data_IF_333424479649
#
_entry.id   IF_333424479649
#
_cell.length_a   1.000
_cell.length_b   1.000
_cell.length_c   1.000
_cell.angle_alpha   90.00
_cell.angle_beta   90.00
_cell.angle_gamma   90.00
#
_symmetry.space_group_name_H-M   'P 1'
#
loop_
_entity.id
_entity.type
_entity.pdbx_description
1 polymer ?
#
# COMPACT_ATOMS: atom_id res chain seq x y z
N UNK A 1 -36.07 -7.59 0.86
CA UNK A 1 -34.92 -7.70 1.09
C UNK A 1 -34.65 -8.39 2.51
N UNK A 2 -33.72 -9.25 2.88
CA UNK A 2 -33.26 -9.97 3.65
C UNK A 2 -32.51 -8.86 4.60
N UNK A 3 -33.12 -8.52 5.64
CA UNK A 3 -32.78 -7.51 6.48
C UNK A 3 -30.99 -8.17 7.02
N UNK A 4 -30.78 -9.26 6.91
CA UNK A 4 -29.74 -9.70 7.30
C UNK A 4 -28.40 -9.56 5.82
N UNK A 5 -28.89 -9.61 5.07
CA UNK A 5 -28.52 -9.02 3.85
C UNK A 5 -27.54 -8.01 3.74
N UNK A 6 -29.10 -6.96 4.20
CA UNK A 6 -28.32 -5.71 4.15
C UNK A 6 -27.49 -5.23 5.12
N UNK A 7 -27.52 -6.05 6.39
CA UNK A 7 -26.74 -5.10 7.71
C UNK A 7 -25.23 -5.73 6.93
N UNK A 8 -24.94 -7.26 6.03
CA UNK A 8 -23.25 -7.59 6.00
C UNK A 8 -23.48 -7.02 4.59
N UNK A 9 -23.83 -5.78 3.63
CA UNK A 9 -23.74 -5.51 2.64
C UNK A 9 -22.56 -3.96 3.38
N UNK A 10 -23.85 -3.50 4.27
CA UNK A 10 -23.27 -1.64 4.52
C UNK A 10 -21.69 -2.37 5.71
N UNK A 11 -21.69 -3.31 6.19
CA UNK A 11 -20.63 -4.15 7.05
C UNK A 11 -18.93 -4.32 6.09
N UNK A 12 -19.30 -4.85 4.90
CA UNK A 12 -18.29 -5.09 3.84
C UNK A 12 -17.99 -3.77 3.45
N UNK A 13 -18.80 -3.07 2.70
CA UNK A 13 -18.94 -1.97 1.71
C UNK A 13 -18.03 -0.87 2.63
N UNK A 14 -18.42 -0.56 4.20
CA UNK A 14 -17.85 0.07 4.98
C UNK A 14 -15.99 -0.71 5.85
N UNK A 15 -16.08 -2.01 5.37
CA UNK A 15 -14.56 -2.22 5.93
C UNK A 15 -13.64 -2.05 4.36
N UNK A 16 -14.31 -2.37 3.37
CA UNK A 16 -13.57 -2.08 1.87
C UNK A 16 -13.41 -0.65 2.15
N UNK A 17 -14.42 0.21 2.23
CA UNK A 17 -14.09 2.04 1.75
C UNK A 17 -12.91 1.74 3.04
N UNK A 18 -12.94 1.84 4.35
CA UNK A 18 -11.52 2.09 4.90
C UNK A 18 -10.41 2.13 4.15
N UNK A 19 -10.21 0.55 3.93
CA UNK A 19 -9.05 0.29 3.09
C UNK A 19 -8.77 0.75 2.38
N UNK A 20 -9.56 1.28 1.49
CA UNK A 20 -9.67 2.07 0.24
C UNK A 20 -9.24 3.42 0.69
N UNK A 21 -9.98 4.22 1.71
CA UNK A 21 -9.76 5.38 2.45
C UNK A 21 -8.34 5.76 2.79
N UNK A 22 -7.77 4.57 3.41
CA UNK A 22 -6.52 4.88 3.92
C UNK A 22 -5.27 4.72 2.86
N UNK A 23 -5.81 4.28 1.43
CA UNK A 23 -5.32 4.72 0.38
C UNK A 23 -5.21 6.10 -0.27
N UNK A 24 -6.39 6.40 -0.16
CA UNK A 24 -7.08 7.74 -0.81
C UNK A 24 -6.04 8.83 0.52
N UNK A 25 -6.21 8.60 1.30
CA UNK A 25 -5.52 9.42 2.48
C UNK A 25 -3.94 9.54 2.26
N UNK A 26 -3.41 8.34 1.88
CA UNK A 26 -1.53 8.73 1.58
C UNK A 26 -2.00 9.65 0.69
N UNK A 27 -2.38 10.07 -0.72
CA UNK A 27 -2.25 10.65 -1.92
C UNK A 27 -2.72 12.00 -1.78
N UNK A 28 -3.67 12.25 -0.59
CA UNK A 28 -3.64 14.02 -0.14
C UNK A 28 -2.97 14.35 0.67
N UNK A 29 -2.28 13.12 1.64
CA UNK A 29 -1.29 13.92 2.94
C UNK A 29 0.01 14.22 2.11
N UNK A 30 0.41 13.88 1.18
CA UNK A 30 1.35 13.79 -0.11
C UNK A 30 1.02 15.23 -0.83
N UNK A 31 -0.24 15.58 -1.49
CA UNK A 31 -0.76 16.26 -2.67
C UNK A 31 -0.68 17.46 -1.30
N UNK A 32 -1.55 17.71 0.00
CA UNK A 32 -1.26 18.75 0.71
C UNK A 32 0.03 19.31 1.34
N UNK A 33 0.83 18.32 1.62
CA UNK A 33 2.29 18.46 2.24
C UNK A 33 3.20 19.52 0.60
N UNK A 34 3.37 18.66 -0.67
CA UNK A 34 3.74 19.29 -1.62
C UNK A 34 3.61 20.12 -2.60
N UNK A 35 2.01 20.37 -2.24
CA UNK A 35 1.20 20.98 -3.57
C UNK A 35 1.16 20.32 -5.25
N UNK A 36 1.96 19.11 -5.02
CA UNK A 36 2.41 18.60 -6.36
C UNK A 36 1.86 16.95 -5.76
N UNK A 37 0.94 16.46 -7.37
CA UNK A 37 0.35 15.39 -6.88
C UNK A 37 1.84 14.39 -8.03
N UNK A 38 2.08 13.23 -6.58
CA UNK A 38 3.39 12.48 -6.84
C UNK A 38 2.60 10.92 -7.45
N UNK A 39 3.15 11.06 -8.82
CA UNK A 39 2.59 10.06 -9.81
C UNK A 39 3.39 8.46 -9.31
N UNK A 40 4.79 8.76 -8.83
CA UNK A 40 5.14 7.73 -8.17
C UNK A 40 4.56 6.64 -7.12
N UNK A 41 3.11 6.91 -6.59
CA UNK A 41 2.72 6.83 -5.26
C UNK A 41 2.34 5.37 -5.21
N UNK A 42 1.66 5.19 -6.19
CA UNK A 42 1.05 3.52 -6.76
C UNK A 42 2.10 2.76 -6.90
N UNK A 43 3.52 3.02 -7.21
CA UNK A 43 4.84 2.24 -7.30
C UNK A 43 5.62 1.82 -5.86
N UNK A 44 5.40 3.34 -5.14
CA UNK A 44 5.76 3.03 -3.52
C UNK A 44 5.08 2.09 -2.58
N UNK A 45 3.59 2.01 -2.72
CA UNK A 45 2.58 1.19 -2.09
C UNK A 45 3.39 -0.05 -3.08
N UNK A 46 3.97 -0.28 -4.03
CA UNK A 46 3.83 -1.98 -4.93
C UNK A 46 5.47 -2.60 -4.00
N UNK A 47 6.11 -1.19 -3.87
CA UNK A 47 7.66 -1.72 -3.67
C UNK A 47 7.22 -2.09 -2.21
N UNK A 48 6.46 -1.88 -1.20
CA UNK A 48 5.71 -1.79 0.06
C UNK A 48 5.27 -3.11 0.48
N UNK A 49 4.63 -3.29 -0.57
CA UNK A 49 4.09 -5.24 -1.12
C UNK A 49 4.85 -5.82 -1.37
N UNK A 50 5.80 -5.39 -2.25
CA UNK A 50 7.01 -6.48 -2.52
C UNK A 50 7.68 -7.24 -1.69
N UNK A 51 8.43 -6.21 -0.89
CA UNK A 51 9.36 -6.25 0.30
C UNK A 51 8.71 -6.92 1.76
N UNK A 52 7.62 -6.34 1.92
CA UNK A 52 6.94 -7.77 2.88
C UNK A 52 6.60 -9.03 2.25
N UNK A 53 6.02 -9.20 0.73
CA UNK A 53 6.03 -10.36 0.24
C UNK A 53 7.45 -10.79 0.40
N UNK A 54 8.85 -10.79 -0.15
CA UNK A 54 9.81 -11.08 -0.40
C UNK A 54 10.48 -11.60 1.69
N UNK A 55 10.14 -10.72 2.55
CA UNK A 55 10.43 -11.06 3.85
C UNK A 55 10.03 -12.38 4.15
N UNK A 56 8.79 -12.37 3.64
CA UNK A 56 7.37 -13.58 4.31
C UNK A 56 7.89 -14.61 3.43
N UNK A 57 8.40 -14.56 1.91
CA UNK A 57 8.27 -15.95 1.53
C UNK A 57 9.59 -16.52 1.49
N UNK A 58 10.66 -15.51 0.86
CA UNK A 58 12.17 -15.98 0.63
C UNK A 58 12.74 -16.32 2.00
N UNK A 59 12.45 -15.19 3.22
CA UNK A 59 13.40 -15.32 4.31
C UNK A 59 12.51 -16.05 4.99
N UNK A 60 11.09 -16.45 5.24
CA UNK A 60 10.27 -17.02 5.70
C UNK A 60 10.42 -16.35 7.12
N UNK A 61 10.42 -14.85 6.92
CA UNK A 61 10.28 -14.14 8.21
C UNK A 61 8.79 -14.16 8.53
N UNK A 62 8.21 -14.27 10.25
CA UNK A 62 7.24 -14.27 10.92
C UNK A 62 6.57 -12.72 10.44
N UNK A 63 5.30 -12.61 9.71
CA UNK A 63 4.42 -11.60 9.62
C UNK A 63 4.69 -10.63 10.38
N UNK A 64 4.70 -10.76 11.78
CA UNK A 64 4.63 -9.65 13.35
C UNK A 64 6.02 -9.02 13.59
N UNK A 65 7.09 -9.47 12.50
CA UNK A 65 8.53 -8.91 12.34
C UNK A 65 8.74 -8.15 10.63
N UNK A 66 8.02 -9.13 9.97
CA UNK A 66 7.96 -9.03 8.58
C UNK A 66 7.43 -7.18 8.74
N UNK A 67 6.35 -7.27 9.00
CA UNK A 67 5.27 -6.08 8.31
C UNK A 67 6.23 -4.58 9.56
N UNK A 68 7.13 -4.48 10.77
CA UNK A 68 7.36 -3.30 11.25
C UNK A 68 8.65 -3.42 10.44
N UNK A 69 9.64 -4.22 9.77
CA UNK A 69 10.94 -4.53 8.96
C UNK A 69 10.26 -3.45 7.98
N UNK A 70 9.25 -3.85 7.28
CA UNK A 70 8.93 -2.77 5.95
C UNK A 70 8.48 -1.74 5.77
N UNK A 71 7.70 -1.90 7.20
CA UNK A 71 7.43 -0.42 7.32
C UNK A 71 8.78 0.80 7.74
N UNK A 72 9.80 0.31 8.70
CA UNK A 72 10.94 1.36 8.78
C UNK A 72 11.78 1.05 7.61
N UNK A 73 11.77 -0.12 6.86
CA UNK A 73 12.25 0.32 5.43
C UNK A 73 11.73 0.87 4.41
N UNK A 74 10.58 0.94 4.22
CA UNK A 74 9.57 2.16 3.80
C UNK A 74 9.91 3.55 3.98
N UNK A 75 9.62 3.97 5.49
CA UNK A 75 10.09 5.36 5.58
C UNK A 75 11.36 5.68 5.46
N UNK A 76 12.32 4.88 5.42
CA UNK A 76 14.05 5.21 5.53
C UNK A 76 13.92 5.79 3.67
N UNK A 77 13.10 4.90 2.86
CA UNK A 77 13.40 4.67 1.47
C UNK A 77 12.51 5.85 0.86
N UNK A 78 11.19 5.98 1.62
CA UNK A 78 10.53 7.42 1.56
C UNK A 78 11.59 9.17 1.98
N UNK A 79 12.32 8.94 2.91
CA UNK A 79 13.08 9.84 3.21
C UNK A 79 14.37 9.59 2.18
N UNK A 80 14.82 8.89 1.44
CA UNK A 80 15.85 8.92 0.66
C UNK A 80 15.09 9.62 -0.17
N UNK A 81 14.34 9.24 -1.03
CA UNK A 81 13.68 9.95 -2.02
C UNK A 81 12.93 11.44 -2.15
N UNK A 82 12.85 11.66 -0.69
CA UNK A 82 12.58 13.24 -0.16
C UNK A 82 13.63 13.81 -0.78
N UNK A 83 14.88 13.32 -0.05
CA UNK A 83 15.87 14.01 0.08
C UNK A 83 17.16 14.01 -0.90
N UNK A 84 16.80 13.07 -1.95
CA UNK A 84 17.89 12.70 -3.29
C UNK A 84 17.04 13.05 -4.88
N UNK A 85 15.76 13.14 -4.47
CA UNK A 85 14.73 13.42 -5.71
C UNK A 85 13.58 14.50 -5.59
N UNK A 86 13.02 14.46 -4.49
CA UNK A 86 12.31 15.64 -4.68
C UNK A 86 12.71 16.79 -3.58
N UNK A 87 13.36 17.32 -3.13
CA UNK A 87 14.18 18.50 -2.52
C UNK A 87 15.08 19.28 -2.88
N UNK A 88 15.84 18.17 -4.39
CA UNK A 88 16.67 19.21 -5.38
C UNK A 88 15.53 20.17 -6.53
N UNK A 89 14.17 19.80 -6.23
CA UNK A 89 13.30 20.07 -7.20
C UNK A 89 12.54 21.42 -6.51
N UNK A 90 12.79 21.93 -5.04
CA UNK A 90 12.01 22.97 -4.58
C UNK A 90 12.13 24.24 -5.20
N UNK A 91 11.25 25.23 -5.94
CA UNK A 91 11.28 26.44 -6.13
C UNK A 91 11.84 26.39 -7.80
N UNK A 92 11.64 24.74 -8.82
CA UNK A 92 11.35 24.48 -10.00
C UNK A 92 9.87 24.27 -10.01
N UNK A 93 9.31 24.45 -11.29
CA UNK A 93 7.62 24.44 -11.92
C UNK A 93 7.65 23.37 -11.78
N UNK A 94 5.96 23.55 -11.56
CA UNK A 94 5.14 22.01 -11.05
C UNK A 94 5.14 21.32 -11.99
N UNK A 95 5.18 21.32 -13.62
CA UNK A 95 5.46 20.48 -14.48
C UNK A 95 6.72 19.36 -14.10
N UNK A 96 7.62 20.36 -13.93
CA UNK A 96 9.22 19.77 -13.97
C UNK A 96 8.95 18.61 -12.79
N UNK A 97 8.28 18.94 -12.06
CA UNK A 97 8.08 18.43 -10.32
C UNK A 97 7.58 16.59 -11.03
N UNK A 98 5.83 16.72 -11.21
CA UNK A 98 5.41 15.95 -12.35
C UNK A 98 6.09 15.12 -12.81
N UNK A 99 6.74 15.40 -14.39
CA UNK A 99 7.87 14.60 -14.93
C UNK A 99 8.69 13.90 -14.20
N UNK A 100 9.48 14.76 -13.31
CA UNK A 100 10.27 13.79 -12.30
C UNK A 100 9.21 12.74 -11.69
N UNK A 101 8.58 12.59 -11.06
CA UNK A 101 7.47 11.58 -10.46
C UNK A 101 6.98 10.68 -11.48
N UNK A 102 7.01 10.71 -12.81
CA UNK A 102 6.74 9.99 -13.24
C UNK A 102 7.24 9.23 -14.39
N UNK A 103 8.55 9.84 -14.57
CA UNK A 103 9.99 9.08 -14.68
C UNK A 103 10.30 8.23 -13.53
N UNK A 104 10.25 8.56 -12.44
CA UNK A 104 10.58 7.94 -10.63
C UNK A 104 9.52 6.84 -10.83
N UNK A 105 8.34 6.26 -11.21
CA UNK A 105 7.19 5.44 -11.29
C UNK A 105 7.43 4.61 -12.12
N UNK A 106 7.91 4.99 -13.78
CA UNK A 106 8.38 4.18 -14.85
C UNK A 106 9.90 3.69 -14.24
N UNK A 107 10.71 4.12 -13.99
CA UNK A 107 11.76 3.68 -12.86
C UNK A 107 11.80 2.27 -12.02
N UNK A 108 10.76 2.63 -11.21
CA UNK A 108 10.56 1.86 -10.00
C UNK A 108 9.71 0.58 -10.52
N UNK A 109 8.59 0.91 -11.67
CA UNK A 109 7.85 -0.15 -11.93
C UNK A 109 9.08 -1.11 -12.84
N UNK A 110 10.21 -0.48 -13.41
CA UNK A 110 11.19 -1.28 -14.07
C UNK A 110 11.81 -2.03 -13.26
N UNK A 111 12.33 -1.44 -12.06
CA UNK A 111 12.87 -2.08 -10.88
C UNK A 111 12.73 -3.70 -10.82
N UNK A 112 11.54 -3.47 -10.21
CA UNK A 112 10.33 -4.28 -9.42
C UNK A 112 10.00 -5.49 -10.53
N UNK A 113 9.68 -4.85 -11.97
CA UNK A 113 9.80 -6.21 -12.74
C UNK A 113 10.84 -6.77 -12.89
N UNK A 114 12.16 -6.15 -12.87
CA UNK A 114 13.76 -6.88 -13.07
C UNK A 114 14.18 -7.74 -11.84
N UNK A 115 13.56 -7.48 -10.52
CA UNK A 115 14.04 -7.96 -9.67
C UNK A 115 12.91 -9.12 -9.13
N UNK A 116 11.74 -8.85 -9.55
CA UNK A 116 10.61 -9.76 -8.77
C UNK A 116 10.23 -10.80 -9.98
N UNK A 117 10.31 -10.13 -11.29
CA UNK A 117 9.16 -10.66 -12.40
C UNK A 117 8.45 -10.17 -12.63
N UNK A 118 7.04 -10.31 -13.85
CA UNK A 118 6.76 -9.65 -14.43
C UNK A 118 5.10 -10.87 -13.55
N UNK A 119 5.15 -12.11 -13.12
CA UNK A 119 4.06 -12.62 -12.86
C UNK A 119 3.63 -12.37 -11.53
N UNK A 120 2.44 -12.63 -11.61
CA UNK A 120 1.20 -12.32 -10.18
C UNK A 120 1.93 -13.49 -9.29
N UNK A 121 2.14 -12.61 -8.10
CA UNK A 121 2.59 -13.55 -7.06
C UNK A 121 1.37 -13.44 -6.02
N UNK A 122 0.45 -14.41 -5.36
CA UNK A 122 -0.08 -14.33 -4.28
C UNK A 122 0.59 -14.22 -2.94
N UNK A 123 0.32 -12.58 -2.17
CA UNK A 123 0.35 -12.73 -0.84
C UNK A 123 0.33 -13.91 0.20
N UNK A 124 1.33 -14.58 0.55
CA UNK A 124 1.04 -15.44 1.94
C UNK A 124 -0.10 -15.30 2.66
N UNK A 125 -1.09 -16.42 3.33
CA UNK A 125 -2.24 -16.19 3.99
C UNK A 125 -1.29 -16.09 5.54
N UNK A 126 -1.78 -14.64 5.71
CA UNK A 126 -1.47 -14.19 7.26
C UNK A 126 -2.10 -14.29 8.45
N UNK A 127 -3.29 -13.83 7.89
CA UNK A 127 -4.54 -14.14 9.51
C UNK A 127 -5.18 -15.47 8.67
N UNK A 128 -5.61 -16.20 9.71
CA UNK A 128 -6.39 -17.45 9.73
C UNK A 128 -7.54 -16.49 9.15
N UNK A 129 -8.36 -17.26 8.13
CA UNK A 129 -9.58 -16.89 8.00
C UNK A 129 -10.68 -17.62 8.42
N UNK A 130 -10.98 -17.44 9.60
CA UNK A 130 -12.30 -17.61 10.08
C UNK A 130 -13.03 -16.71 10.00
N UNK A 131 -14.46 -16.99 9.83
CA UNK A 131 -15.67 -16.69 9.78
C UNK A 131 -16.26 -16.25 11.44
N UNK A 132 -16.23 -15.16 11.78
CA UNK A 132 -16.62 -15.02 13.11
C UNK A 132 -18.15 -14.52 13.15
N UNK A 133 -19.14 -15.54 13.13
CA UNK A 133 -20.86 -14.92 13.50
C UNK A 133 -20.66 -13.93 14.56
N UNK A 134 -20.76 -12.56 14.28
CA UNK A 134 -21.79 -12.14 15.34
C UNK A 134 -23.02 -11.73 15.01
N UNK A 135 -24.16 -12.25 15.56
CA UNK A 135 -25.80 -12.15 15.06
C UNK A 135 -25.93 -12.42 14.05
N UNK A 136 -26.23 -11.54 12.84
CA UNK A 136 -26.67 -12.12 11.67
C UNK A 136 -25.70 -11.75 10.65
N UNK A 137 -24.49 -11.17 11.27
CA UNK A 137 -23.29 -10.56 10.69
C UNK A 137 -21.89 -12.01 10.71
N UNK A 138 -21.58 -11.85 9.32
CA UNK A 138 -20.71 -13.29 9.07
C UNK A 138 -19.31 -12.50 8.25
N UNK A 139 -18.27 -12.26 9.93
CA UNK A 139 -17.26 -11.32 8.97
C UNK A 139 -15.78 -12.20 8.91
N UNK A 140 -15.34 -12.18 8.33
CA UNK A 140 -13.88 -12.74 8.18
C UNK A 140 -13.06 -12.25 9.20
N UNK A 141 -12.46 -12.43 9.85
CA UNK A 141 -11.19 -12.31 10.65
C UNK A 141 -10.24 -11.94 10.13
N UNK A 142 -10.00 -11.91 9.33
CA UNK A 142 -9.02 -11.11 8.18
C UNK A 142 -9.46 -9.67 8.06
N UNK A 143 -10.45 -9.35 7.90
CA UNK A 143 -10.79 -7.66 7.92
C UNK A 143 -10.82 -7.24 9.18
N UNK A 144 -10.90 -8.05 10.31
CA UNK A 144 -10.78 -7.27 11.83
C UNK A 144 -8.96 -7.54 12.30
N UNK A 145 -8.40 -7.70 11.52
CA UNK A 145 -6.82 -8.12 11.84
C UNK A 145 -5.76 -7.44 10.60
N UNK A 146 -6.53 -7.03 9.67
CA UNK A 146 -5.65 -6.04 8.46
C UNK A 146 -5.95 -4.59 8.17
#
# INVERSE_FOLDING_TARGET
MNTQLLLQLLANGLIVGTLYGVVAMSFVLIYKATQVVNFAQGELLLIGAWICWWLLTKHQVPFWLGMPITVVFMFLFGIAIQIVILRPMIGEPIISVIMVTIALSTVFQALMKWMFGVNLQPFPRIFNTQIVTIGPLQIQTVYLMS
#
